data_IF_987421686157
#
_entry.id   IF_987421686157
#
_cell.length_a   1.000
_cell.length_b   1.000
_cell.length_c   1.000
_cell.angle_alpha   90.00
_cell.angle_beta   90.00
_cell.angle_gamma   90.00
#
_symmetry.space_group_name_H-M   'P 1'
#
loop_
_entity.id
_entity.type
_entity.pdbx_description
1 polymer ?
#
# COMPACT_ATOMS: atom_id res chain seq x y z
N UNK A 1 15.59 2.35 5.90
CA UNK A 1 15.85 3.24 5.10
C UNK A 1 16.08 4.57 5.45
N UNK A 2 17.23 5.65 4.82
CA UNK A 2 18.10 6.40 4.86
C UNK A 2 17.21 7.73 6.25
N UNK A 3 16.30 7.29 6.06
CA UNK A 3 15.71 8.37 6.59
C UNK A 3 15.22 7.97 8.42
N UNK A 4 15.00 6.57 8.56
CA UNK A 4 15.12 6.11 9.63
C UNK A 4 16.31 5.97 10.76
N UNK A 5 17.12 5.93 9.82
CA UNK A 5 18.59 5.72 10.15
C UNK A 5 18.67 6.90 11.05
N UNK A 6 18.11 8.58 10.35
CA UNK A 6 18.47 9.64 11.34
C UNK A 6 17.65 10.01 12.38
N UNK A 7 17.01 8.90 13.06
CA UNK A 7 16.31 8.93 14.31
C UNK A 7 16.69 7.97 14.93
N UNK A 8 16.50 8.60 16.56
CA UNK A 8 17.18 7.88 17.88
C UNK A 8 16.24 6.39 17.73
N UNK A 9 16.46 5.26 18.22
CA UNK A 9 15.53 4.36 18.13
C UNK A 9 14.98 4.36 19.67
N UNK A 10 13.75 4.52 19.89
CA UNK A 10 13.24 4.32 21.23
C UNK A 10 11.80 3.53 21.39
N UNK A 11 11.86 2.89 20.26
CA UNK A 11 10.28 1.67 20.06
C UNK A 11 11.24 0.81 21.12
N UNK A 12 11.56 -0.09 21.71
CA UNK A 12 11.87 -0.75 22.20
C UNK A 12 10.89 -2.20 22.49
N UNK A 13 10.05 -1.65 23.07
CA UNK A 13 8.75 -1.38 23.83
C UNK A 13 7.44 -1.90 22.86
N UNK A 14 7.59 -1.06 21.80
CA UNK A 14 6.61 -2.11 20.12
C UNK A 14 7.02 -3.43 20.12
N UNK A 15 8.72 -3.18 19.93
CA UNK A 15 9.07 -4.66 19.58
C UNK A 15 9.12 -6.06 20.22
N UNK A 16 9.03 -5.58 21.73
CA UNK A 16 8.96 -6.95 23.19
C UNK A 16 7.06 -7.13 23.03
N UNK A 17 6.66 -5.96 22.52
CA UNK A 17 5.14 -6.07 22.53
C UNK A 17 4.08 -7.29 21.45
N UNK A 18 5.21 -6.82 20.40
CA UNK A 18 4.71 -7.71 19.19
C UNK A 18 5.18 -8.76 19.23
N UNK A 19 6.40 -9.34 19.95
CA UNK A 19 6.63 -10.63 20.37
C UNK A 19 6.03 -11.54 21.00
N UNK A 20 5.75 -10.56 22.17
CA UNK A 20 4.84 -11.07 23.15
C UNK A 20 3.25 -11.46 22.25
N UNK A 21 2.38 -10.59 22.22
CA UNK A 21 1.36 -10.59 21.24
C UNK A 21 1.61 -11.97 20.52
N UNK A 22 2.30 -11.96 19.65
CA UNK A 22 2.45 -13.66 18.46
C UNK A 22 2.62 -14.49 19.52
N UNK A 23 3.84 -14.84 20.56
CA UNK A 23 3.19 -15.87 21.71
C UNK A 23 1.94 -15.94 22.01
N UNK A 24 1.94 -14.71 22.54
CA UNK A 24 0.31 -15.64 23.49
C UNK A 24 -1.18 -15.40 22.28
N UNK A 25 -0.88 -14.89 21.08
CA UNK A 25 -2.77 -15.02 20.67
C UNK A 25 -2.33 -15.54 19.67
N UNK A 26 -1.13 -16.24 19.05
CA UNK A 26 -1.14 -16.48 17.53
C UNK A 26 0.13 -17.87 17.71
N UNK A 27 -0.30 -18.52 19.11
CA UNK A 27 0.96 -20.11 19.27
C UNK A 27 1.02 -20.83 18.03
N UNK A 28 -0.92 -20.97 17.78
CA UNK A 28 -1.12 -21.81 16.98
C UNK A 28 -1.23 -21.53 15.24
N UNK A 29 -0.20 -20.37 14.79
CA UNK A 29 -0.21 -19.77 13.66
C UNK A 29 1.11 -19.90 13.31
N UNK A 30 1.57 -20.68 12.19
CA UNK A 30 2.64 -21.30 11.49
C UNK A 30 3.70 -20.23 11.14
N UNK A 31 2.93 -19.56 10.54
CA UNK A 31 2.92 -18.20 9.50
C UNK A 31 3.63 -17.50 10.35
N UNK A 32 2.97 -16.85 11.44
CA UNK A 32 3.54 -15.54 12.35
C UNK A 32 4.30 -16.03 13.70
N UNK A 33 4.09 -17.74 13.91
CA UNK A 33 5.62 -17.97 15.08
C UNK A 33 6.45 -18.29 14.27
N UNK A 34 7.07 -18.30 13.16
CA UNK A 34 8.17 -18.61 12.30
C UNK A 34 8.64 -17.03 11.74
N UNK A 35 7.46 -15.93 11.79
CA UNK A 35 8.26 -14.87 11.75
C UNK A 35 9.03 -14.12 13.11
N UNK A 36 7.99 -14.31 13.75
CA UNK A 36 8.37 -14.09 15.59
C UNK A 36 9.87 -14.74 16.10
N UNK A 37 9.94 -16.32 15.77
CA UNK A 37 11.39 -15.99 15.94
C UNK A 37 12.34 -15.50 15.11
N UNK A 38 12.28 -15.27 14.05
CA UNK A 38 13.13 -14.48 12.99
C UNK A 38 13.50 -12.92 13.53
N UNK A 39 12.24 -12.48 13.69
CA UNK A 39 12.30 -10.79 14.47
C UNK A 39 13.11 -10.85 15.84
N UNK A 40 12.57 -12.02 16.57
CA UNK A 40 13.30 -12.50 18.26
C UNK A 40 14.91 -12.33 17.79
N UNK A 41 15.74 -13.31 16.60
CA UNK A 41 16.52 -13.51 16.88
C UNK A 41 17.03 -12.31 16.33
N UNK A 42 16.97 -11.38 15.38
CA UNK A 42 17.36 -10.07 14.90
C UNK A 42 16.93 -8.92 16.17
N UNK A 43 16.34 -9.35 16.70
CA UNK A 43 15.90 -8.11 17.89
C UNK A 43 17.42 -8.11 18.82
N UNK A 44 17.41 -9.80 19.35
CA UNK A 44 18.59 -10.55 20.49
C UNK A 44 20.04 -9.72 19.62
N UNK A 45 20.38 -9.88 17.92
CA UNK A 45 21.04 -9.06 18.20
C UNK A 45 21.67 -7.76 17.66
N UNK A 46 20.84 -6.88 17.56
CA UNK A 46 20.02 -5.58 17.50
C UNK A 46 20.84 -5.13 19.08
N UNK A 47 20.14 -6.03 20.18
CA UNK A 47 20.23 -5.47 21.43
C UNK A 47 22.11 -5.83 22.32
N UNK A 48 22.47 -6.79 21.56
CA UNK A 48 24.07 -7.31 21.67
C UNK A 48 25.23 -6.25 21.22
N UNK A 49 24.31 -5.36 20.45
CA UNK A 49 25.50 -4.67 19.51
C UNK A 49 24.52 -3.45 18.77
N UNK A 50 23.77 -2.64 19.65
CA UNK A 50 22.97 -1.50 19.05
C UNK A 50 23.25 -0.27 18.00
N UNK A 51 23.12 -0.55 16.52
CA UNK A 51 23.47 -0.06 15.43
C UNK A 51 22.44 0.85 14.59
N UNK A 52 22.49 1.70 14.57
CA UNK A 52 21.14 2.88 13.66
C UNK A 52 19.42 2.46 14.50
N UNK A 53 18.65 2.40 13.31
CA UNK A 53 17.03 1.90 13.93
C UNK A 53 17.14 0.73 13.12
N UNK A 54 16.20 -0.08 14.57
CA UNK A 54 15.92 -1.68 14.18
C UNK A 54 14.43 -1.43 13.69
N UNK A 55 14.86 -1.80 12.28
CA UNK A 55 13.24 -2.03 11.88
C UNK A 55 14.01 -3.39 10.58
N UNK A 56 13.10 -4.28 10.24
CA UNK A 56 13.15 -5.31 9.28
C UNK A 56 11.75 -5.65 8.67
N UNK A 57 12.31 -6.02 7.04
CA UNK A 57 10.70 -6.28 6.14
C UNK A 57 9.75 -7.30 7.73
N UNK A 58 10.80 -8.53 8.14
CA UNK A 58 9.96 -9.38 9.17
C UNK A 58 9.67 -8.96 10.04
N UNK A 59 10.07 -7.79 10.86
CA UNK A 59 9.16 -7.39 11.64
C UNK A 59 8.04 -6.58 11.11
N UNK A 60 8.33 -5.82 9.78
CA UNK A 60 6.93 -5.37 9.65
C UNK A 60 5.90 -6.36 9.51
N UNK A 61 6.56 -7.13 8.52
CA UNK A 61 5.83 -8.40 8.33
C UNK A 61 4.81 -9.33 9.07
N UNK A 62 5.49 -9.28 10.60
CA UNK A 62 4.71 -9.81 11.60
C UNK A 62 3.72 -8.98 12.13
N UNK A 63 4.17 -7.21 12.48
CA UNK A 63 2.89 -6.49 12.72
C UNK A 63 1.66 -6.73 11.41
N UNK A 64 1.98 -6.83 10.50
CA UNK A 64 0.63 -6.92 9.05
C UNK A 64 -0.10 -8.16 9.56
N UNK A 65 0.60 -9.07 9.67
CA UNK A 65 0.19 -10.05 9.87
C UNK A 65 -0.77 -10.35 11.23
N UNK A 66 0.01 -10.24 12.34
CA UNK A 66 -1.16 -9.91 14.07
C UNK A 66 -2.48 -8.80 13.51
N UNK A 67 -1.98 -7.38 13.14
CA UNK A 67 -2.64 -6.37 12.87
C UNK A 67 -3.63 -7.37 11.75
N UNK A 68 -3.96 -8.31 11.05
CA UNK A 68 -4.75 -8.70 10.42
C UNK A 68 -5.23 -10.15 10.44
N UNK A 69 -4.83 -10.17 12.34
CA UNK A 69 -5.63 -11.64 12.61
C UNK A 69 -4.80 -12.76 11.77
N UNK A 70 -3.57 -13.09 11.18
CA UNK A 70 -3.82 -14.04 10.50
C UNK A 70 -4.56 -14.43 9.35
N UNK A 71 -5.39 -13.54 8.77
CA UNK A 71 -6.14 -13.69 7.86
C UNK A 71 -5.44 -13.41 6.33
N UNK A 72 -4.56 -12.68 6.62
CA UNK A 72 -3.45 -11.96 5.37
C UNK A 72 -2.91 -13.09 4.31
N UNK A 73 -2.74 -12.78 3.37
CA UNK A 73 -2.09 -14.16 2.54
C UNK A 73 -0.70 -13.43 2.73
N UNK A 74 0.40 -14.20 3.25
CA UNK A 74 1.28 -13.94 3.42
C UNK A 74 2.70 -14.31 2.47
N UNK A 75 2.71 -14.91 0.89
CA UNK A 75 3.26 -14.18 0.18
C UNK A 75 2.92 -12.67 -0.54
N UNK A 76 1.80 -12.32 -0.19
CA UNK A 76 1.48 -11.14 -0.50
C UNK A 76 1.64 -9.81 0.57
N UNK A 77 1.54 -10.08 1.78
CA UNK A 77 2.80 -9.71 3.23
C UNK A 77 4.09 -9.27 2.74
N UNK A 78 4.60 -10.77 2.34
CA UNK A 78 6.23 -11.04 2.26
C UNK A 78 6.39 -9.82 0.66
N UNK A 79 5.65 -9.92 -0.04
CA UNK A 79 5.95 -8.96 -1.45
C UNK A 79 5.88 -7.51 -0.60
N UNK A 80 5.23 -7.00 -0.13
CA UNK A 80 4.70 -5.70 0.61
C UNK A 80 6.40 -5.17 1.37
N UNK A 81 6.67 -6.34 2.03
CA UNK A 81 7.60 -5.43 2.98
C UNK A 81 8.94 -5.68 2.64
N UNK A 82 9.02 -6.87 2.00
CA UNK A 82 10.83 -6.85 1.26
C UNK A 82 10.85 -6.04 -0.02
N UNK A 83 9.37 -5.05 -0.46
CA UNK A 83 10.02 -4.11 -1.03
C UNK A 83 9.19 -2.28 -0.94
N UNK A 84 9.06 -2.64 0.22
CA UNK A 84 8.85 -0.91 0.93
C UNK A 84 9.79 -0.43 1.04
N UNK A 85 11.09 -0.79 1.67
CA UNK A 85 12.17 0.21 1.21
C UNK A 85 12.47 1.04 0.11
N UNK A 86 12.53 0.05 -0.86
CA UNK A 86 12.88 0.38 -2.14
C UNK A 86 12.11 1.48 -2.81
N UNK A 87 10.79 0.78 -2.45
CA UNK A 87 9.57 1.84 -3.33
C UNK A 87 10.27 3.25 -2.70
N UNK A 88 10.01 3.68 -1.44
CA UNK A 88 10.92 4.43 -0.55
C UNK A 88 11.63 5.42 -1.28
N UNK A 89 12.93 4.98 -1.27
CA UNK A 89 14.36 5.11 -2.30
C UNK A 89 13.96 5.51 -3.79
N UNK A 90 12.95 4.75 -4.46
CA UNK A 90 12.66 4.96 -5.58
C UNK A 90 12.03 6.43 -5.76
N UNK A 91 11.28 6.72 -4.85
CA UNK A 91 10.71 7.86 -4.88
C UNK A 91 11.24 9.07 -4.56
N UNK A 92 12.63 9.12 -3.40
CA UNK A 92 13.24 10.07 -3.43
C UNK A 92 14.38 10.45 -4.32
N UNK A 93 14.51 9.11 -5.88
CA UNK A 93 15.56 9.10 -7.03
C UNK A 93 14.37 9.64 -8.06
N UNK A 94 13.44 10.05 -8.16
CA UNK A 94 12.19 10.81 -8.68
C UNK A 94 12.32 12.45 -8.24
N UNK A 95 12.44 12.52 -7.33
CA UNK A 95 12.46 13.94 -6.55
C UNK A 95 11.41 13.83 -5.50
N UNK A 96 10.71 12.88 -5.16
CA UNK A 96 9.64 12.73 -4.25
C UNK A 96 10.51 11.84 -2.91
N UNK A 97 10.96 13.33 -1.94
CA UNK A 97 11.72 12.80 -0.59
C UNK A 97 10.67 12.88 0.32
N UNK A 98 10.71 11.49 1.20
CA UNK A 98 9.51 11.65 2.71
C UNK A 98 10.66 11.82 3.76
N UNK A 99 11.03 12.28 4.24
CA UNK A 99 12.19 12.71 5.30
C UNK A 99 11.52 12.14 6.70
N UNK A 100 10.08 12.87 6.84
CA UNK A 100 9.64 12.62 7.91
C UNK A 100 9.23 10.98 8.59
N UNK A 101 9.44 10.30 9.21
CA UNK A 101 9.44 9.00 9.64
C UNK A 101 8.33 8.78 11.20
N UNK A 102 7.40 8.50 10.87
CA UNK A 102 6.47 8.52 12.00
C UNK A 102 5.67 6.90 12.30
N UNK A 103 4.69 6.92 13.55
CA UNK A 103 4.19 6.04 13.45
C UNK A 103 2.75 5.84 13.26
N UNK A 104 2.40 4.21 12.80
CA UNK A 104 1.21 4.03 12.32
C UNK A 104 0.55 3.26 13.71
N UNK A 105 -1.04 3.37 13.34
CA UNK A 105 -1.83 2.35 14.32
C UNK A 105 -1.37 0.87 14.12
N UNK A 106 -1.18 -0.16 15.10
CA UNK A 106 -0.34 -0.90 14.96
C UNK A 106 1.06 -1.63 14.45
N UNK A 107 1.64 -0.86 14.18
CA UNK A 107 3.49 -0.91 14.09
C UNK A 107 3.80 -0.92 15.42
N UNK A 108 4.71 -1.75 15.70
CA UNK A 108 6.01 -2.11 16.21
C UNK A 108 6.42 -0.35 16.65
N UNK A 109 7.26 -0.14 15.35
CA UNK A 109 8.39 1.06 15.31
C UNK A 109 7.60 1.60 14.29
N UNK A 110 8.60 3.23 14.59
CA UNK A 110 7.96 4.29 13.32
C UNK A 110 8.43 3.66 12.00
N UNK A 111 7.42 3.38 10.98
CA UNK A 111 8.06 3.49 9.56
C UNK A 111 7.19 4.79 8.34
N UNK A 112 6.31 5.13 9.03
CA UNK A 112 5.50 5.68 7.68
C UNK A 112 6.30 6.88 7.27
N UNK A 113 6.58 7.15 6.26
CA UNK A 113 7.10 8.36 6.00
C UNK A 113 6.34 9.15 5.02
N UNK A 114 6.30 10.51 5.10
CA UNK A 114 5.92 11.92 5.00
C UNK A 114 7.06 12.67 4.22
N UNK A 115 5.95 13.96 3.61
CA UNK A 115 6.85 15.03 2.95
C UNK A 115 7.44 15.89 4.70
N UNK A 116 8.22 16.46 4.79
CA UNK A 116 8.21 18.19 5.17
C UNK A 116 8.22 18.85 4.17
N UNK A 117 7.60 20.12 4.97
CA UNK A 117 7.26 21.59 4.13
C UNK A 117 8.61 22.17 4.53
N UNK A 118 8.81 23.77 4.16
CA UNK A 118 10.06 24.78 4.30
C UNK A 118 10.22 24.62 5.74
N UNK A 119 9.52 25.10 7.11
CA UNK A 119 9.46 24.53 8.55
C UNK A 119 9.59 23.93 9.05
N UNK A 120 9.65 22.33 8.07
CA UNK A 120 10.30 20.83 8.73
C UNK A 120 8.99 20.33 9.51
N UNK A 121 7.72 20.95 9.04
CA UNK A 121 6.53 20.54 9.36
C UNK A 121 6.14 19.27 8.72
N UNK A 122 5.46 17.96 9.15
CA UNK A 122 4.47 16.98 8.50
C UNK A 122 3.89 17.54 7.44
N UNK A 123 3.83 17.18 5.63
CA UNK A 123 2.58 17.53 5.30
C UNK A 123 2.28 16.67 4.65
N UNK A 124 1.18 16.92 3.46
CA UNK A 124 0.10 15.96 2.96
C UNK A 124 1.22 15.17 2.09
N UNK A 125 0.99 13.54 2.02
CA UNK A 125 1.74 12.84 1.06
C UNK A 125 0.92 13.00 -0.38
N UNK A 126 -0.36 12.72 -0.50
CA UNK A 126 -0.95 12.85 -2.43
C UNK A 126 -0.45 14.36 -2.24
N UNK A 127 -0.53 15.25 -2.11
CA UNK A 127 -0.84 16.61 -2.13
C UNK A 127 0.96 16.99 -2.87
N UNK A 128 1.47 16.31 -1.95
CA UNK A 128 2.84 16.42 -2.36
C UNK A 128 3.94 15.61 -3.39
N UNK A 129 2.82 14.28 -3.62
CA UNK A 129 3.78 13.44 -4.52
C UNK A 129 3.21 13.48 -5.52
N UNK A 130 1.59 13.49 -6.08
CA UNK A 130 1.64 13.86 -7.05
C UNK A 130 1.83 14.33 -8.30
N UNK A 131 2.04 15.67 -7.89
CA UNK A 131 2.42 16.04 -9.09
C UNK A 131 3.58 16.35 -9.60
N UNK A 132 4.88 15.41 -8.48
CA UNK A 132 6.03 14.92 -8.90
C UNK A 132 6.40 13.62 -9.67
N UNK A 133 5.40 12.79 -9.57
CA UNK A 133 4.67 11.80 -10.51
C UNK A 133 4.55 11.94 -11.68
N UNK A 134 3.66 13.23 -11.92
CA UNK A 134 2.78 13.86 -12.82
C UNK A 134 3.89 14.14 -13.74
N UNK A 135 4.75 14.84 -13.61
CA UNK A 135 5.93 15.52 -13.66
C UNK A 135 6.91 14.81 -14.98
N UNK A 136 6.91 13.43 -14.06
CA UNK A 136 7.91 12.27 -14.46
C UNK A 136 7.48 11.31 -15.53
N UNK A 137 5.90 11.32 -15.38
CA UNK A 137 5.14 10.35 -16.13
C UNK A 137 5.18 11.60 -17.92
N UNK A 138 5.18 13.00 -17.85
CA UNK A 138 5.41 13.70 -18.59
C UNK A 138 6.50 13.86 -19.21
N UNK A 139 7.85 13.98 -18.69
CA UNK A 139 8.84 13.91 -18.95
C UNK A 139 9.48 12.12 -19.59
N UNK A 140 8.71 10.95 -19.24
CA UNK A 140 9.11 10.27 -19.81
C UNK A 140 8.10 9.89 -21.46
N UNK A 141 7.82 10.92 -21.75
CA UNK A 141 6.98 10.88 -22.69
C UNK A 141 5.52 9.67 -22.86
N UNK A 142 4.98 9.69 -21.74
CA UNK A 142 3.66 8.92 -21.64
C UNK A 142 2.61 9.89 -21.87
N UNK A 143 1.68 9.27 -22.51
CA UNK A 143 0.34 10.55 -22.69
C UNK A 143 -0.82 9.96 -21.87
N UNK A 144 -1.28 11.05 -20.90
CA UNK A 144 -2.20 10.95 -20.23
C UNK A 144 -3.41 11.65 -20.91
N UNK A 145 -4.46 10.56 -20.81
CA UNK A 145 -5.58 10.62 -20.92
C UNK A 145 -6.49 10.92 -20.05
N UNK A 146 -7.33 12.78 -19.68
CA UNK A 146 -7.87 12.61 -18.77
C UNK A 146 -9.53 12.74 -19.35
N UNK A 147 -10.18 13.21 -18.57
CA UNK A 147 -12.03 13.26 -19.03
C UNK A 147 -12.56 11.45 -19.82
N UNK A 148 -11.83 11.08 -19.29
CA UNK A 148 -11.94 9.06 -20.02
C UNK A 148 -12.23 8.74 -19.09
N UNK A 149 -13.25 7.54 -19.27
CA UNK A 149 -13.95 6.82 -18.21
C UNK A 149 -13.56 5.21 -18.58
N UNK A 150 -13.13 4.77 -18.07
CA UNK A 150 -12.82 3.10 -18.50
C UNK A 150 -14.08 2.50 -18.12
N UNK A 151 -14.21 1.71 -19.46
CA UNK A 151 -15.34 0.71 -19.26
C UNK A 151 -15.53 -0.54 -18.96
N UNK A 152 -14.69 -1.33 -19.78
CA UNK A 152 -14.48 -2.24 -20.39
C UNK A 152 -12.55 -3.02 -20.36
N UNK A 153 -12.88 -3.74 -20.08
CA UNK A 153 -11.40 -4.26 -20.50
C UNK A 153 -11.65 -5.66 -21.77
N UNK A 154 -10.36 -5.11 -22.72
CA UNK A 154 -11.16 -5.83 -23.88
C UNK A 154 -10.13 -7.49 -23.68
N UNK A 155 -10.70 -8.32 -24.57
CA UNK A 155 -9.98 -9.40 -24.04
C UNK A 155 -10.10 -10.35 -25.61
N UNK A 156 -8.65 -10.73 -25.76
CA UNK A 156 -8.56 -12.00 -26.70
C UNK A 156 -7.89 -13.49 -26.23
N UNK A 157 -8.66 -14.52 -26.78
CA UNK A 157 -8.21 -15.69 -26.28
C UNK A 157 -7.85 -16.13 -24.73
N UNK A 158 -8.84 -15.34 -24.03
CA UNK A 158 -8.99 -15.36 -22.77
C UNK A 158 -7.82 -14.47 -22.12
N UNK A 159 -7.23 -13.55 -22.67
CA UNK A 159 -6.25 -12.66 -21.95
C UNK A 159 -6.85 -11.13 -22.51
N UNK A 160 -6.20 -10.34 -21.22
CA UNK A 160 -6.50 -8.94 -21.92
C UNK A 160 -5.20 -8.59 -22.86
N UNK A 161 -6.26 -7.33 -23.43
CA UNK A 161 -5.48 -6.91 -24.69
C UNK A 161 -5.67 -5.54 -24.67
N UNK A 162 -6.48 -5.05 -23.80
CA UNK A 162 -6.85 -3.32 -24.05
C UNK A 162 -7.43 -2.97 -23.15
N UNK A 163 -7.96 -1.61 -23.46
CA UNK A 163 -9.08 -1.63 -22.75
C UNK A 163 -9.84 -0.48 -23.69
N UNK A 164 -11.59 -0.23 -23.42
CA UNK A 164 -12.52 0.49 -24.09
C UNK A 164 -12.95 1.41 -23.48
N UNK A 165 -12.90 2.53 -23.37
CA UNK A 165 -13.07 4.03 -22.43
C UNK A 165 -14.44 4.61 -23.29
N UNK A 166 -14.69 5.76 -22.25
CA UNK A 166 -15.81 6.16 -23.24
C UNK A 166 -15.05 7.74 -22.51
N UNK A 167 -14.97 9.01 -23.73
CA UNK A 167 -14.28 10.56 -23.52
C UNK A 167 -15.63 11.24 -23.22
N UNK A 168 -16.09 12.09 -22.39
CA UNK A 168 -16.69 13.41 -21.78
C UNK A 168 -17.66 14.01 -22.73
N UNK A 169 -17.56 13.49 -24.03
CA UNK A 169 -18.12 13.97 -25.25
C UNK A 169 -19.17 12.93 -25.59
N UNK A 170 -19.13 11.48 -25.04
CA UNK A 170 -19.65 10.05 -25.45
C UNK A 170 -18.82 9.63 -26.63
N UNK A 171 -18.08 9.86 -27.04
CA UNK A 171 -16.98 9.04 -27.96
C UNK A 171 -16.13 8.15 -27.26
N UNK A 172 -16.29 7.10 -28.38
CA UNK A 172 -15.89 5.82 -27.73
C UNK A 172 -14.41 5.46 -28.07
N UNK A 173 -13.94 5.46 -26.93
CA UNK A 173 -12.05 5.39 -26.88
C UNK A 173 -11.93 3.66 -27.09
N UNK A 174 -10.82 3.19 -27.84
CA UNK A 174 -10.18 2.24 -28.01
C UNK A 174 -8.77 1.68 -27.36
N UNK A 175 -8.06 1.49 -26.39
CA UNK A 175 -6.69 1.47 -26.76
C UNK A 175 -6.35 -0.03 -26.40
N UNK A 176 -5.42 -0.42 -27.36
CA UNK A 176 -4.49 -1.91 -27.59
C UNK A 176 -3.42 -1.71 -26.76
N UNK A 177 -3.46 -2.66 -25.71
CA UNK A 177 -2.06 -2.73 -24.92
C UNK A 177 -1.47 -4.39 -24.80
N UNK A 178 -0.12 -4.29 -24.45
CA UNK A 178 0.10 -5.80 -24.58
C UNK A 178 -0.22 -6.13 -22.85
N UNK A 179 -0.47 -5.17 -21.89
CA UNK A 179 -0.99 -5.36 -20.50
C UNK A 179 -1.52 -4.26 -19.66
N UNK A 180 -2.44 -4.16 -19.20
CA UNK A 180 -3.27 -3.51 -18.39
C UNK A 180 -3.57 -3.23 -17.14
N UNK A 181 -2.61 -2.46 -16.27
CA UNK A 181 -2.50 -1.96 -14.89
C UNK A 181 -3.91 -1.17 -14.63
N UNK A 182 -4.56 -1.82 -13.66
CA UNK A 182 -5.85 -1.39 -12.20
C UNK A 182 -5.40 -0.67 -11.30
N UNK A 183 -5.30 0.58 -11.65
CA UNK A 183 -4.99 1.21 -10.27
C UNK A 183 -6.38 2.50 -9.72
N UNK A 184 -7.65 1.86 -10.17
CA UNK A 184 -8.64 2.89 -10.19
C UNK A 184 -8.78 2.57 -8.71
N UNK A 185 -8.59 2.67 -7.64
CA UNK A 185 -8.89 2.48 -6.08
C UNK A 185 -10.07 1.79 -5.82
N UNK A 186 -10.34 1.66 -4.36
CA UNK A 186 -11.44 1.08 -4.35
C UNK A 186 -13.24 1.34 -4.03
N UNK A 187 -13.91 1.00 -3.70
CA UNK A 187 -15.35 1.39 -3.61
C UNK A 187 -16.39 2.08 -2.44
N UNK A 188 -15.20 3.04 -1.53
CA UNK A 188 -15.59 3.03 -0.32
C UNK A 188 -16.54 4.54 -0.69
N UNK A 189 -16.92 5.19 -1.44
CA UNK A 189 -17.60 5.84 -1.89
C UNK A 189 -19.07 5.39 -3.01
N UNK A 190 -18.91 4.18 -3.01
CA UNK A 190 -20.32 3.31 -3.59
C UNK A 190 -20.94 2.76 -2.42
N UNK A 191 -22.27 3.02 -1.94
CA UNK A 191 -22.83 3.07 -0.75
C UNK A 191 -23.59 1.68 -1.39
N UNK A 192 -24.09 1.52 -2.51
CA UNK A 192 -24.51 0.23 -2.79
C UNK A 192 -23.48 -1.13 -3.00
N UNK A 193 -22.19 -0.95 -3.30
CA UNK A 193 -21.36 -1.57 -3.21
C UNK A 193 -20.90 -2.07 -1.68
N UNK A 194 -20.74 -1.13 -1.30
CA UNK A 194 -20.54 -1.17 0.34
C UNK A 194 -21.45 -2.19 1.20
N UNK A 195 -22.58 -2.00 0.83
CA UNK A 195 -23.65 -2.17 1.37
C UNK A 195 -23.74 -4.12 1.07
N UNK A 196 -23.75 -3.98 -0.18
CA UNK A 196 -23.59 -5.41 -1.01
C UNK A 196 -22.43 -6.39 -0.40
N UNK A 197 -20.85 -5.63 0.25
CA UNK A 197 -20.13 -6.37 0.58
C UNK A 197 -20.12 -6.11 2.26
N UNK A 198 -20.52 -5.50 2.55
CA UNK A 198 -20.80 -5.30 4.06
C UNK A 198 -21.85 -4.48 4.49
N UNK A 199 -23.04 -5.52 4.55
CA UNK A 199 -24.50 -5.07 4.68
C UNK A 199 -24.93 -4.14 5.95
N UNK A 200 -23.65 -4.48 7.47
CA UNK A 200 -24.07 -3.39 8.64
C UNK A 200 -23.72 -2.47 8.17
N UNK A 201 -22.83 -1.84 7.48
CA UNK A 201 -22.60 -0.28 6.51
C UNK A 201 -23.31 0.49 6.19
N UNK A 202 -24.27 -0.21 6.01
CA UNK A 202 -25.63 0.96 5.49
C UNK A 202 -25.50 2.04 5.59
N UNK A 203 -25.83 3.25 5.22
CA UNK A 203 -25.92 4.75 5.50
C UNK A 203 -24.82 5.00 6.24
N UNK A 204 -23.80 4.69 6.38
CA UNK A 204 -22.48 5.12 7.34
C UNK A 204 -22.17 5.60 5.84
N UNK A 205 -21.19 6.95 6.49
CA UNK A 205 -20.55 7.90 5.85
C UNK A 205 -19.33 7.72 5.48
N UNK A 206 -18.60 7.89 4.33
CA UNK A 206 -17.39 7.88 3.91
C UNK A 206 -16.39 9.57 4.08
N UNK A 207 -15.52 8.82 4.16
CA UNK A 207 -14.07 10.19 3.81
C UNK A 207 -13.62 9.75 2.00
N UNK A 208 -13.55 9.08 1.51
CA UNK A 208 -13.55 8.38 0.18
C UNK A 208 -13.28 9.50 -0.86
N UNK A 209 -13.10 9.66 -1.72
CA UNK A 209 -13.22 10.90 -2.83
C UNK A 209 -14.18 10.10 -3.68
N UNK A 210 -14.87 11.08 -4.35
CA UNK A 210 -16.17 10.69 -4.81
C UNK A 210 -15.46 9.55 -5.82
N UNK A 211 -15.05 9.56 -6.84
CA UNK A 211 -13.92 8.37 -7.61
C UNK A 211 -14.09 6.65 -6.92
N UNK A 212 -13.82 6.53 -6.42
CA UNK A 212 -13.69 5.59 -5.27
C UNK A 212 -15.20 4.92 -5.53
N UNK A 213 -15.71 4.24 -6.55
CA UNK A 213 -16.80 3.64 -7.14
C UNK A 213 -16.54 2.53 -7.45
N UNK A 214 -15.61 1.89 -7.51
CA UNK A 214 -15.11 0.14 -7.91
C UNK A 214 -15.36 -0.34 -9.42
N UNK A 215 -15.11 0.50 -10.31
CA UNK A 215 -15.50 0.26 -11.69
C UNK A 215 -14.07 -0.39 -12.16
N UNK A 216 -13.42 -0.59 -11.18
CA UNK A 216 -12.25 -1.34 -12.35
C UNK A 216 -12.46 -2.62 -11.44
N UNK A 217 -12.85 -2.52 -10.23
CA UNK A 217 -13.14 -4.14 -9.51
C UNK A 217 -14.14 -4.81 -10.48
N UNK A 218 -15.21 -4.11 -10.94
CA UNK A 218 -16.39 -4.75 -11.87
C UNK A 218 -15.69 -5.34 -12.71
N UNK A 219 -14.75 -4.50 -13.71
CA UNK A 219 -14.05 -4.38 -15.00
C UNK A 219 -13.23 -5.89 -14.77
N UNK A 220 -12.52 -5.96 -13.77
CA UNK A 220 -11.53 -7.16 -13.76
C UNK A 220 -12.36 -8.56 -13.26
N UNK A 221 -13.45 -8.11 -12.34
CA UNK A 221 -14.41 -9.43 -11.75
C UNK A 221 -14.94 -10.32 -13.62
N UNK A 222 -15.08 -9.24 -14.07
CA UNK A 222 -15.92 -9.69 -15.30
C UNK A 222 -15.15 -10.44 -16.00
N UNK A 223 -13.67 -10.32 -15.94
CA UNK A 223 -12.73 -11.23 -16.87
C UNK A 223 -12.16 -11.91 -16.11
N UNK A 224 -13.11 -12.75 -14.75
CA UNK A 224 -12.01 -13.65 -14.07
C UNK A 224 -11.31 -13.29 -12.78
N UNK A 225 -10.85 -12.18 -12.63
CA UNK A 225 -10.15 -11.79 -11.22
C UNK A 225 -10.86 -12.31 -9.80
N UNK A 226 -10.32 -12.60 -9.30
CA UNK A 226 -11.01 -12.57 -7.61
C UNK A 226 -10.92 -11.88 -6.85
N UNK A 227 -11.80 -11.45 -6.15
CA UNK A 227 -11.79 -10.44 -4.93
C UNK A 227 -11.38 -11.12 -3.72
#
# INVERSE_FOLDING_TARGET
TPYQDKNEFKEAAGVEKTLATAAEKFADNETITALAATVKSQWDAYQANPQGYFDSPELMALDTMIGGKGKNDPELVKILTQNSAGAIEWLASIGAELKSVGAAGGASVKRIHRPVDENGKTAAVGAYIVPILEKNVHDAGVEVITDTTAKKLLTENGKVVGVEAEGKDGNKVVIHAKSVIMATGGFGANAEMVEKYKPELKGFATTNAEGAQGQGIDMATAVGAAT
#
